data_IF_642162370094
#
_entry.id   IF_642162370094
#
_cell.length_a   1.000
_cell.length_b   1.000
_cell.length_c   1.000
_cell.angle_alpha   90.00
_cell.angle_beta   90.00
_cell.angle_gamma   90.00
#
_symmetry.space_group_name_H-M   'P 1'
#
loop_
_entity.id
_entity.type
_entity.pdbx_description
1 polymer ?
#
# COMPACT_ATOMS: atom_id res chain seq x y z
N UNK A 1 11.37 10.82 5.45
CA UNK A 1 11.68 10.94 6.76
C UNK A 1 11.99 9.77 7.47
N UNK A 2 13.01 9.71 7.76
CA UNK A 2 13.65 8.56 8.59
C UNK A 2 12.94 8.47 10.27
N UNK A 3 11.79 7.67 10.23
CA UNK A 3 11.30 7.18 11.79
C UNK A 3 12.69 6.89 12.25
N UNK A 4 13.21 7.14 13.34
CA UNK A 4 14.51 6.96 14.72
C UNK A 4 14.01 5.47 14.88
N UNK A 5 13.15 4.70 14.66
CA UNK A 5 12.35 3.56 15.29
C UNK A 5 11.51 2.89 14.13
N UNK A 6 11.97 1.66 14.44
CA UNK A 6 11.66 0.80 13.11
C UNK A 6 10.57 0.21 13.69
N UNK A 7 9.91 0.45 14.96
CA UNK A 7 8.79 0.04 15.08
C UNK A 7 7.46 1.32 14.73
N UNK A 8 7.79 2.72 15.09
CA UNK A 8 7.07 3.72 14.14
C UNK A 8 6.48 3.39 12.87
N UNK A 9 7.45 2.86 12.21
CA UNK A 9 7.51 2.57 10.55
C UNK A 9 6.73 1.25 10.24
N UNK A 10 6.75 0.07 11.41
CA UNK A 10 5.94 -1.10 10.93
C UNK A 10 4.49 0.01 11.32
N UNK A 11 3.82 0.71 12.71
CA UNK A 11 3.02 1.15 13.19
C UNK A 11 2.25 2.27 11.99
N UNK A 12 3.24 2.97 11.37
CA UNK A 12 2.96 4.07 10.05
C UNK A 12 2.14 3.10 9.24
N UNK A 13 3.07 1.97 9.02
CA UNK A 13 2.71 0.89 7.63
C UNK A 13 1.21 0.28 8.12
N UNK A 14 0.83 -0.19 9.55
CA UNK A 14 -0.25 -0.83 9.70
C UNK A 14 -1.77 0.24 9.45
N UNK A 15 -1.54 1.57 9.12
CA UNK A 15 -2.84 2.53 8.70
C UNK A 15 -2.91 2.97 7.58
N UNK A 16 -1.44 3.18 7.09
CA UNK A 16 -1.25 4.34 5.60
C UNK A 16 -1.44 3.11 4.59
N UNK A 17 -1.66 1.63 4.48
CA UNK A 17 -2.17 1.29 3.13
C UNK A 17 -3.34 0.46 3.24
N UNK A 18 -4.11 0.59 4.30
CA UNK A 18 -5.32 -0.40 4.48
C UNK A 18 -6.45 0.08 2.92
N UNK A 19 -6.09 1.09 2.25
CA UNK A 19 -7.12 1.54 1.15
C UNK A 19 -6.68 0.64 0.12
N UNK A 20 -5.33 -0.40 0.21
CA UNK A 20 -5.26 -1.24 -1.09
C UNK A 20 -4.85 -2.68 -0.69
N UNK A 21 -4.87 -2.97 0.42
CA UNK A 21 -5.14 -4.25 0.79
C UNK A 21 -6.14 -4.69 1.67
N UNK A 22 -6.39 -6.03 2.16
CA UNK A 22 -7.57 -6.55 2.94
C UNK A 22 -7.91 -5.46 4.01
N UNK A 23 -8.77 -5.04 4.47
CA UNK A 23 -9.16 -4.13 5.61
C UNK A 23 -8.59 -4.91 7.19
N UNK A 24 -8.18 -4.11 8.14
CA UNK A 24 -7.96 -5.28 8.94
C UNK A 24 -6.66 -6.74 9.48
N UNK A 25 -6.44 -6.58 7.84
CA UNK A 25 -5.73 -7.94 7.84
C UNK A 25 -3.61 -7.43 8.21
N UNK A 26 -3.55 -6.21 8.16
CA UNK A 26 -2.19 -5.88 8.57
C UNK A 26 -2.06 -6.07 9.88
N UNK A 27 -0.62 -6.86 10.22
CA UNK A 27 -0.39 -7.51 11.26
C UNK A 27 1.60 -7.50 11.78
N UNK A 28 2.17 -7.12 12.60
CA UNK A 28 3.39 -6.98 13.08
C UNK A 28 3.72 -8.29 13.06
N UNK A 29 4.30 -8.85 12.29
CA UNK A 29 5.33 -10.41 12.76
C UNK A 29 6.04 -10.10 14.35
N UNK A 30 7.11 -9.58 13.85
CA UNK A 30 8.59 -9.73 14.29
C UNK A 30 8.79 -7.91 14.08
N UNK A 31 9.53 -7.64 15.46
CA UNK A 31 10.36 -6.74 15.62
C UNK A 31 12.08 -7.29 15.85
N UNK A 32 12.73 -6.72 15.43
CA UNK A 32 14.08 -6.89 15.41
C UNK A 32 15.19 -5.52 15.83
N UNK A 33 14.83 -4.51 16.98
CA UNK A 33 15.63 -3.57 17.19
C UNK A 33 17.20 -3.54 17.04
N UNK A 34 17.65 -4.91 17.33
CA UNK A 34 19.16 -5.21 17.22
C UNK A 34 19.90 -4.70 15.79
N UNK A 35 18.52 -5.35 14.92
CA UNK A 35 18.75 -5.31 13.30
C UNK A 35 18.54 -4.07 12.89
N UNK A 36 18.12 -3.43 13.12
CA UNK A 36 16.91 -2.55 13.21
C UNK A 36 16.10 -3.06 11.63
N UNK A 37 15.45 -3.97 11.72
CA UNK A 37 14.89 -4.84 11.09
C UNK A 37 13.16 -5.16 11.51
N UNK A 38 11.97 -4.80 10.71
CA UNK A 38 10.72 -5.21 10.97
C UNK A 38 10.38 -6.72 9.95
N UNK A 39 8.74 -7.37 10.40
CA UNK A 39 8.43 -8.22 9.62
C UNK A 39 6.72 -7.63 9.87
N UNK A 40 6.19 -7.79 9.07
CA UNK A 40 4.95 -7.14 8.81
C UNK A 40 4.20 -8.40 7.63
N UNK A 41 2.82 -8.97 8.22
CA UNK A 41 2.08 -9.74 7.52
C UNK A 41 0.89 -8.58 6.71
N UNK A 42 0.44 -8.74 5.53
CA UNK A 42 -0.69 -8.00 5.13
C UNK A 42 -1.11 -9.13 4.07
N UNK A 43 -2.77 -8.98 3.97
CA UNK A 43 -3.58 -9.67 2.92
C UNK A 43 -4.05 -8.69 1.85
N UNK A 44 -3.37 -8.79 0.54
CA UNK A 44 -3.43 -8.10 -0.87
C UNK A 44 -4.98 -8.40 -1.35
N UNK A 45 -6.05 -7.15 -1.90
CA UNK A 45 -6.91 -7.34 -2.88
C UNK A 45 -7.42 -8.60 -3.14
N UNK A 46 -6.29 -9.17 -3.88
CA UNK A 46 -6.54 -10.47 -4.99
C UNK A 46 -6.14 -11.93 -4.22
N UNK A 47 -6.03 -12.24 -2.76
CA UNK A 47 -6.37 -12.74 -1.78
C UNK A 47 -4.97 -13.72 -1.84
N UNK A 48 -3.91 -12.69 -1.62
CA UNK A 48 -2.34 -12.97 -1.43
C UNK A 48 -1.91 -12.13 -0.01
N UNK A 49 -1.74 -13.34 0.70
CA UNK A 49 -1.24 -12.89 2.51
C UNK A 49 0.43 -12.73 1.84
N UNK A 50 0.95 -11.85 2.27
CA UNK A 50 2.65 -11.63 1.99
C UNK A 50 3.12 -10.97 3.14
N UNK A 51 4.64 -11.80 3.68
CA UNK A 51 5.38 -10.90 4.78
C UNK A 51 6.22 -10.22 3.79
N UNK A 52 6.23 -8.84 4.31
CA UNK A 52 7.02 -7.80 4.13
C UNK A 52 8.12 -7.91 5.28
N UNK A 53 9.32 -7.85 5.00
CA UNK A 53 10.64 -7.83 5.75
C UNK A 53 10.60 -5.85 5.69
N UNK A 54 10.79 -4.88 6.59
CA UNK A 54 11.32 -3.51 6.96
C UNK A 54 12.58 -3.48 7.30
N UNK A 55 13.49 -2.47 6.30
CA UNK A 55 15.11 -2.33 6.99
C UNK A 55 15.60 -0.94 6.48
N UNK A 56 16.48 -0.86 6.80
CA UNK A 56 17.67 0.29 6.33
C UNK A 56 17.64 -0.06 5.24
N UNK A 57 17.52 -0.97 4.30
CA UNK A 57 17.77 -1.03 2.72
C UNK A 57 16.67 -1.15 2.54
N UNK A 58 15.39 -0.63 2.77
CA UNK A 58 14.06 -0.77 2.38
C UNK A 58 13.29 -1.96 2.75
N UNK A 59 12.27 -2.12 1.45
CA UNK A 59 10.70 -3.48 2.06
C UNK A 59 11.05 -4.39 0.88
N UNK A 60 11.15 -5.44 1.67
CA UNK A 60 11.27 -6.97 0.59
C UNK A 60 10.19 -7.83 1.27
N UNK A 61 9.60 -8.44 0.09
CA UNK A 61 8.96 -9.79 0.28
C UNK A 61 9.54 -10.84 0.33
N UNK A 62 9.51 -11.76 1.97
CA UNK A 62 10.37 -12.63 2.37
C UNK A 62 9.59 -13.54 2.08
N UNK A 63 8.50 -13.70 2.29
CA UNK A 63 7.52 -15.20 1.97
C UNK A 63 6.08 -14.24 1.44
N UNK A 64 5.59 -15.28 0.46
CA UNK A 64 3.99 -15.23 -0.18
C UNK A 64 3.56 -16.48 0.12
N UNK A 65 2.27 -16.53 0.61
CA UNK A 65 1.23 -17.48 0.23
C UNK A 65 -0.09 -17.31 0.00
N UNK A 66 -0.73 -17.82 -0.93
CA UNK A 66 -2.15 -17.71 -1.23
C UNK A 66 -3.11 -17.79 0.06
N UNK A 67 -4.02 -16.66 -0.09
CA UNK A 67 -5.12 -16.25 1.01
C UNK A 67 -6.58 -17.78 0.78
N UNK A 68 -6.36 -18.59 1.63
CA UNK A 68 -7.30 -19.42 1.54
C UNK A 68 -8.75 -18.77 1.58
N UNK A 69 -9.57 -18.71 0.85
CA UNK A 69 -10.82 -18.14 1.49
C UNK A 69 -11.30 -18.88 2.45
N UNK A 70 -12.25 -19.00 3.59
CA UNK A 70 -12.97 -19.36 4.13
C UNK A 70 -14.28 -19.83 3.90
N UNK A 71 -14.23 -21.11 3.12
CA UNK A 71 -15.50 -21.64 2.76
C UNK A 71 -15.25 -22.94 1.59
N UNK A 72 -14.07 -22.67 0.89
CA UNK A 72 -13.85 -23.99 -0.35
C UNK A 72 -13.39 -25.35 0.62
N UNK A 73 -14.64 -25.76 0.74
CA UNK A 73 -14.01 -27.49 0.96
C UNK A 73 -13.21 -28.22 -0.44
N UNK A 74 -12.17 -29.19 0.96
CA UNK A 74 -10.67 -29.86 0.74
C UNK A 74 -10.94 -29.96 -0.72
N UNK A 75 -11.44 -30.03 -2.25
CA UNK A 75 -11.58 -30.68 -2.69
C UNK A 75 -11.22 -30.11 -4.24
N UNK A 76 -10.23 -28.73 -4.51
CA UNK A 76 -9.99 -27.79 -5.46
C UNK A 76 -8.91 -27.38 -5.37
N UNK A 77 -7.82 -28.35 -4.93
CA UNK A 77 -6.32 -27.84 -5.23
C UNK A 77 -6.62 -28.00 -6.52
N UNK A 78 -5.81 -26.65 -7.06
CA UNK A 78 -5.10 -26.37 -7.92
C UNK A 78 -6.29 -25.57 -9.17
N UNK A 79 -6.28 -24.40 -9.10
CA UNK A 79 -6.24 -23.47 -10.11
C UNK A 79 -5.30 -22.76 -9.80
N UNK A 80 -3.92 -22.27 -9.84
CA UNK A 80 -3.15 -21.72 -9.30
C UNK A 80 -2.78 -20.78 -10.89
N UNK A 81 -3.86 -20.59 -12.02
CA UNK A 81 -4.05 -19.50 -12.52
C UNK A 81 -5.25 -18.36 -12.40
N UNK A 82 -4.75 -17.89 -11.14
CA UNK A 82 -5.14 -16.77 -10.66
C UNK A 82 -3.74 -15.54 -11.39
N UNK A 83 -4.17 -14.95 -12.53
CA UNK A 83 -3.07 -14.03 -13.11
C UNK A 83 -2.66 -12.96 -11.97
N UNK A 84 -3.02 -12.68 -11.28
CA UNK A 84 -3.13 -11.96 -9.54
C UNK A 84 -1.13 -12.65 -8.99
N UNK A 85 -1.59 -13.88 -8.90
CA UNK A 85 -0.05 -14.23 -8.14
C UNK A 85 1.01 -14.28 -8.79
N UNK A 86 1.38 -14.01 -10.24
CA UNK A 86 2.44 -14.85 -10.55
C UNK A 86 3.69 -13.31 -10.20
N UNK A 87 2.34 -11.99 -10.87
CA UNK A 87 2.66 -10.79 -9.87
C UNK A 87 3.75 -10.79 -8.63
N UNK A 88 2.68 -11.20 -8.02
CA UNK A 88 3.69 -11.11 -6.14
C UNK A 88 4.54 -12.10 -6.49
N UNK A 89 4.77 -13.40 -7.10
CA UNK A 89 6.19 -14.56 -7.42
C UNK A 89 7.29 -13.34 -8.09
N UNK A 90 7.17 -12.83 -8.97
CA UNK A 90 8.15 -12.37 -9.59
C UNK A 90 8.74 -10.80 -8.54
N UNK A 91 8.03 -10.79 -7.66
CA UNK A 91 8.41 -9.51 -6.95
C UNK A 91 9.14 -10.39 -5.35
N UNK A 92 9.05 -11.25 -4.99
CA UNK A 92 9.36 -12.16 -3.85
C UNK A 92 10.74 -12.17 -3.94
N UNK A 93 11.86 -11.72 -2.73
CA UNK A 93 13.38 -11.52 -2.78
C UNK A 93 13.53 -10.60 -3.04
N UNK A 94 13.05 -9.50 -4.20
CA UNK A 94 13.31 -8.25 -4.16
C UNK A 94 13.11 -7.02 -3.58
N UNK A 95 14.14 -6.50 -3.27
CA UNK A 95 14.72 -5.01 -2.03
C UNK A 95 13.36 -3.82 -3.12
N UNK A 96 12.86 -2.99 -2.67
CA UNK A 96 12.13 -1.84 -3.02
C UNK A 96 12.28 -0.71 -1.51
N UNK A 97 12.40 0.42 -2.76
CA UNK A 97 12.64 1.96 -1.52
C UNK A 97 11.86 2.23 -0.86
N UNK A 98 10.66 1.88 -1.59
CA UNK A 98 9.26 2.16 -0.19
C UNK A 98 8.22 1.41 -0.55
N UNK A 99 7.14 1.25 0.14
CA UNK A 99 6.27 -0.04 0.29
C UNK A 99 5.33 0.32 -0.34
N UNK A 100 5.14 1.43 -1.08
CA UNK A 100 4.27 1.62 -2.03
C UNK A 100 4.24 0.95 -3.54
N UNK A 101 5.98 1.02 -3.59
CA UNK A 101 6.74 0.83 -4.98
C UNK A 101 6.48 -1.00 -4.89
N UNK A 102 6.75 -1.61 -4.01
CA UNK A 102 6.63 -2.88 -3.77
C UNK A 102 5.01 -3.25 -4.27
N UNK A 103 3.99 -2.86 -3.17
CA UNK A 103 2.80 -2.94 -3.30
C UNK A 103 1.93 -2.61 -4.59
N UNK A 104 3.23 -1.92 -5.71
CA UNK A 104 2.71 -1.38 -6.75
C UNK A 104 2.93 -2.68 -8.10
N UNK A 105 3.93 -3.69 -7.71
CA UNK A 105 4.52 -4.16 -8.32
C UNK A 105 3.82 -5.37 -8.07
N UNK A 106 3.62 -5.94 -6.91
CA UNK A 106 2.91 -7.33 -5.82
C UNK A 106 1.55 -7.20 -6.35
N UNK A 107 0.98 -5.55 -6.54
CA UNK A 107 -0.74 -5.98 -6.58
C UNK A 107 -0.71 -5.01 -7.50
N UNK A 108 -1.77 -5.25 -8.97
CA UNK A 108 -2.42 -4.24 -9.68
C UNK A 108 -3.83 -3.99 -9.37
N UNK A 109 -4.26 -4.49 -8.02
CA UNK A 109 -5.44 -3.40 -7.63
C UNK A 109 -5.18 -2.61 -6.65
N UNK A 110 -4.29 -2.85 -5.59
CA UNK A 110 -3.32 -1.52 -5.29
C UNK A 110 -3.19 -0.83 -6.23
N UNK A 111 -2.37 -0.76 -6.92
CA UNK A 111 -2.33 0.08 -8.44
C UNK A 111 -2.93 0.80 -8.73
N UNK A 112 -4.66 -0.20 -9.29
CA UNK A 112 -5.48 0.70 -9.82
C UNK A 112 -6.03 1.86 -8.69
N UNK A 113 -6.23 1.03 -7.68
CA UNK A 113 -6.44 2.14 -6.31
C UNK A 113 -5.64 3.20 -5.65
N UNK A 114 -4.49 3.08 -5.86
CA UNK A 114 -3.56 4.09 -5.60
C UNK A 114 -3.37 5.22 -6.75
N UNK A 115 -3.62 5.02 -8.08
CA UNK A 115 -4.06 6.10 -9.14
C UNK A 115 -5.21 6.68 -8.97
N UNK A 116 -6.44 5.95 -9.09
CA UNK A 116 -7.80 6.51 -8.44
C UNK A 116 -7.80 7.52 -6.92
N UNK A 117 -6.99 7.14 -5.82
CA UNK A 117 -6.78 8.31 -5.00
C UNK A 117 -5.65 9.93 -5.50
N UNK A 118 -4.56 9.56 -6.41
CA UNK A 118 -4.07 10.48 -7.39
C UNK A 118 -4.78 11.08 -7.59
N UNK A 119 -5.97 10.56 -8.60
CA UNK A 119 -6.67 11.63 -9.63
C UNK A 119 -7.64 12.34 -8.80
N UNK A 120 -8.50 11.56 -7.54
CA UNK A 120 -9.64 12.24 -7.02
C UNK A 120 -8.22 13.54 -6.27
N UNK A 121 -7.20 13.71 -5.98
CA UNK A 121 -6.17 14.96 -5.16
C UNK A 121 -6.04 15.49 -6.39
N UNK A 122 -5.89 15.20 -7.88
CA UNK A 122 -5.77 16.18 -8.35
C UNK A 122 -7.13 16.91 -8.80
N UNK A 123 -8.25 16.50 -8.68
CA UNK A 123 -9.42 17.16 -9.33
C UNK A 123 -9.80 18.16 -7.66
N UNK A 124 -9.26 17.61 -6.73
CA UNK A 124 -9.95 18.79 -5.79
C UNK A 124 -8.78 19.57 -5.31
N UNK A 125 -7.77 19.77 -5.99
CA UNK A 125 -6.32 20.56 -5.92
C UNK A 125 -7.05 21.62 -7.11
N UNK A 126 -7.51 21.04 -8.04
CA UNK A 126 -7.97 21.99 -9.41
C UNK A 126 -9.53 22.57 -8.89
N UNK A 127 -9.96 22.07 -8.10
CA UNK A 127 -11.36 23.03 -8.01
C UNK A 127 -10.82 24.33 -7.12
N UNK A 128 -9.99 23.75 -6.40
CA UNK A 128 -9.56 24.92 -5.23
C UNK A 128 -9.08 26.17 -5.83
N UNK A 129 -7.62 25.57 -6.88
CA UNK A 129 -7.16 26.76 -7.53
C UNK A 129 -8.28 27.71 -8.18
N UNK A 130 -9.42 27.29 -8.59
CA UNK A 130 -10.28 28.07 -9.20
C UNK A 130 -11.22 29.27 -8.54
N UNK A 131 -11.35 28.82 -7.12
CA UNK A 131 -11.98 29.79 -6.40
C UNK A 131 -11.49 31.08 -5.82
N UNK A 132 -9.98 31.11 -5.86
CA UNK A 132 -9.72 32.43 -5.33
C UNK A 132 -8.85 33.41 -6.76
N UNK A 133 -10.11 33.68 -7.41
CA UNK A 133 -10.01 34.59 -8.48
C UNK A 133 -11.50 35.32 -8.68
N UNK A 134 -12.17 35.45 -7.85
CA UNK A 134 -13.58 36.43 -7.67
C UNK A 134 -13.75 37.79 -6.40
N UNK A 135 -12.94 37.67 -6.46
CA UNK A 135 -12.83 38.88 -4.60
C UNK A 135 -11.75 40.35 -5.34
N UNK A 136 -11.60 40.58 -6.39
CA UNK A 136 -10.87 41.57 -6.54
C UNK A 136 -11.33 42.54 -7.57
N UNK A 137 -12.59 42.79 -7.90
CA UNK A 137 -13.40 43.88 -8.48
C UNK A 137 -14.48 44.52 -8.31
N UNK A 138 -14.62 45.18 -7.67
CA UNK A 138 -15.84 46.11 -6.66
C UNK A 138 -15.68 47.33 -5.95
N UNK A 139 -14.67 48.02 -6.04
CA UNK A 139 -14.90 49.14 -5.01
C UNK A 139 -13.88 50.07 -5.78
N UNK A 140 -14.68 51.07 -6.98
CA UNK A 140 -14.39 52.62 -7.74
C UNK A 140 -15.36 52.91 -8.16
N UNK A 141 -16.23 53.07 -7.58
CA UNK A 141 -17.28 53.96 -8.61
C UNK A 141 -17.92 55.34 -7.64
N UNK A 142 -17.11 56.31 -6.99
CA UNK A 142 -17.45 57.82 -6.78
C UNK A 142 -16.58 58.55 -6.70
N UNK A 143 -16.60 59.07 -7.47
CA UNK A 143 -16.35 61.09 -7.77
C UNK A 143 -16.88 61.10 -9.28
#
# INVERSE_FOLDING_TARGET
MKLENIRDELLAIVGEYEYGIAPGSTRVCSIDETRGTGQVELELLEGAVVVVEVSDRGFQIISAKPAVPPGHNKSSVLSVDSPSWDGVQAVVGHPFETMESLLMAASPKFRGNFQGQLFAKLVELKRDGDNDKEEEEEEDVMV
#
